data_IF_882294038626
#
_entry.id   IF_882294038626
#
_cell.length_a   1.000
_cell.length_b   1.000
_cell.length_c   1.000
_cell.angle_alpha   90.00
_cell.angle_beta   90.00
_cell.angle_gamma   90.00
#
_symmetry.space_group_name_H-M   'P 1'
#
loop_
_entity.id
_entity.type
_entity.pdbx_description
1 polymer ?
#
# COMPACT_ATOMS: atom_id res chain seq x y z
N UNK A 1 6.98 12.68 -12.54
CA UNK A 1 6.30 12.13 -12.41
C UNK A 1 4.80 12.86 -13.40
N UNK A 2 4.19 11.79 -14.23
CA UNK A 2 3.11 12.63 -15.05
C UNK A 2 1.75 12.42 -14.31
N UNK A 3 1.14 13.43 -14.63
CA UNK A 3 -0.20 13.46 -13.43
C UNK A 3 -1.71 12.89 -13.70
N UNK A 4 -2.11 11.75 -13.25
CA UNK A 4 -3.13 10.74 -13.04
C UNK A 4 -3.68 11.29 -13.72
N UNK A 5 -4.20 12.70 -14.00
CA UNK A 5 -5.03 13.13 -15.69
C UNK A 5 -4.10 12.91 -16.55
N UNK A 6 -2.91 12.74 -16.60
CA UNK A 6 -2.34 12.62 -18.00
C UNK A 6 -2.56 11.28 -18.45
N UNK A 7 -2.65 10.57 -17.70
CA UNK A 7 -1.57 9.05 -17.62
C UNK A 7 -3.33 8.50 -17.97
N UNK A 8 -4.78 9.12 -17.34
CA UNK A 8 -6.03 8.56 -17.67
C UNK A 8 -6.02 8.80 -19.09
N UNK A 9 -5.89 10.14 -19.60
CA UNK A 9 -6.22 10.46 -20.80
C UNK A 9 -5.19 10.01 -22.18
N UNK A 10 -4.25 9.84 -21.93
CA UNK A 10 -3.25 9.35 -23.01
C UNK A 10 -3.75 7.31 -22.63
N UNK A 11 -3.71 6.69 -21.83
CA UNK A 11 -4.45 5.46 -21.90
C UNK A 11 -5.69 4.93 -22.31
N UNK A 12 -6.36 5.87 -21.48
CA UNK A 12 -7.98 5.46 -21.13
C UNK A 12 -8.94 6.67 -21.90
N UNK A 13 -8.10 7.85 -22.70
CA UNK A 13 -9.34 9.03 -22.92
C UNK A 13 -9.88 9.44 -22.01
N UNK A 14 -10.63 9.08 -21.18
CA UNK A 14 -11.35 9.82 -20.21
C UNK A 14 -11.53 8.72 -18.78
N UNK A 15 -12.42 9.41 -17.90
CA UNK A 15 -12.03 8.94 -16.59
C UNK A 15 -13.57 7.67 -16.69
N UNK A 16 -14.46 7.64 -17.29
CA UNK A 16 -15.92 6.92 -18.04
C UNK A 16 -15.12 5.57 -18.77
N UNK A 17 -14.47 5.50 -19.50
CA UNK A 17 -13.47 4.76 -19.88
C UNK A 17 -12.67 4.07 -18.89
N UNK A 18 -11.74 4.34 -18.44
CA UNK A 18 -10.77 3.95 -17.23
C UNK A 18 -12.31 3.02 -15.85
N UNK A 19 -13.22 3.58 -15.55
CA UNK A 19 -14.53 2.97 -15.33
C UNK A 19 -14.71 1.85 -15.42
N UNK A 20 -15.12 1.83 -17.02
CA UNK A 20 -15.62 0.90 -17.79
C UNK A 20 -14.70 -0.27 -17.59
N UNK A 21 -13.26 0.07 -18.00
CA UNK A 21 -12.33 -1.14 -17.81
C UNK A 21 -11.79 -1.24 -16.47
N UNK A 22 -12.25 -0.60 -15.35
CA UNK A 22 -11.97 -1.52 -14.31
C UNK A 22 -13.32 -2.22 -13.50
N UNK A 23 -14.72 -1.92 -14.35
CA UNK A 23 -16.07 -2.73 -14.00
C UNK A 23 -15.66 -4.06 -14.82
N UNK A 24 -14.82 -4.12 -16.08
CA UNK A 24 -14.99 -5.59 -16.15
C UNK A 24 -13.89 -6.31 -15.40
N UNK A 25 -13.09 -6.29 -14.57
CA UNK A 25 -12.50 -6.57 -13.71
C UNK A 25 -13.62 -6.93 -11.99
N UNK A 26 -14.50 -6.33 -12.28
CA UNK A 26 -15.48 -6.94 -11.00
C UNK A 26 -16.35 -8.29 -11.25
N UNK A 27 -15.42 -8.86 -11.48
CA UNK A 27 -16.13 -10.38 -11.98
C UNK A 27 -15.59 -10.75 -10.49
N UNK A 28 -16.93 -12.06 -9.84
CA UNK A 28 -16.87 -12.61 -8.85
C UNK A 28 -15.05 -13.09 -8.76
N UNK A 29 -14.41 -13.29 -9.16
CA UNK A 29 -13.04 -13.87 -9.96
C UNK A 29 -12.26 -12.87 -8.56
N UNK A 30 -11.99 -11.68 -9.54
CA UNK A 30 -11.28 -10.90 -8.92
C UNK A 30 -11.40 -10.16 -8.40
N UNK A 31 -13.04 -9.98 -8.28
CA UNK A 31 -14.14 -8.49 -7.56
C UNK A 31 -14.00 -8.98 -6.27
N UNK A 32 -14.12 -8.31 -4.78
CA UNK A 32 -14.83 -8.34 -3.60
C UNK A 32 -16.09 -7.29 -3.53
N UNK A 33 -17.44 -7.67 -3.26
CA UNK A 33 -18.18 -6.35 -3.64
C UNK A 33 -18.16 -5.72 -2.23
N UNK A 34 -17.31 -4.54 -2.60
CA UNK A 34 -16.90 -3.37 -0.89
C UNK A 34 -17.30 -2.48 -1.28
N UNK A 35 -17.89 -2.01 -2.95
CA UNK A 35 -18.40 -0.70 -3.00
C UNK A 35 -19.70 -0.42 -2.34
N UNK A 36 -19.85 0.82 -1.98
CA UNK A 36 -21.00 0.94 -1.57
C UNK A 36 -21.71 1.24 -2.79
N UNK A 37 -23.75 0.48 -2.95
CA UNK A 37 -24.20 0.72 -4.18
C UNK A 37 -24.24 2.15 -4.30
N UNK A 38 -24.36 3.26 -3.25
CA UNK A 38 -24.83 4.72 -3.31
C UNK A 38 -23.60 5.04 -4.02
N UNK A 39 -22.33 4.60 -4.04
CA UNK A 39 -21.02 5.76 -4.30
C UNK A 39 -20.04 5.18 -5.20
N UNK A 40 -20.68 3.91 -6.17
CA UNK A 40 -19.88 3.67 -7.37
C UNK A 40 -18.43 3.86 -7.48
N UNK A 41 -17.93 3.46 -8.68
CA UNK A 41 -16.56 3.96 -8.87
C UNK A 41 -16.50 4.93 -9.05
N UNK A 42 -17.05 5.67 -10.16
CA UNK A 42 -17.53 6.84 -10.52
C UNK A 42 -16.79 8.17 -9.52
N UNK A 43 -17.53 8.04 -8.43
CA UNK A 43 -16.61 8.72 -7.31
C UNK A 43 -15.13 8.47 -6.56
N UNK A 44 -14.72 7.50 -7.65
CA UNK A 44 -13.06 7.26 -6.38
C UNK A 44 -12.06 7.82 -7.42
N UNK A 45 -10.45 8.45 -6.91
CA UNK A 45 -10.02 9.51 -7.62
C UNK A 45 -9.51 8.81 -8.97
N UNK A 46 -8.90 9.53 -9.82
CA UNK A 46 -8.43 9.23 -10.98
C UNK A 46 -6.99 8.17 -10.53
N UNK A 47 -6.20 8.55 -9.34
CA UNK A 47 -5.10 7.90 -8.69
C UNK A 47 -5.38 6.34 -8.52
N UNK A 48 -6.83 5.93 -8.16
CA UNK A 48 -6.76 4.84 -7.39
C UNK A 48 -7.61 4.13 -8.45
N UNK A 49 -8.06 4.60 -8.99
CA UNK A 49 -9.08 4.10 -10.83
C UNK A 49 -7.79 3.20 -11.26
N UNK A 50 -6.32 4.04 -11.60
CA UNK A 50 -5.58 3.92 -12.47
C UNK A 50 -4.88 2.46 -11.49
N UNK A 51 -4.59 3.46 -10.14
CA UNK A 51 -3.55 1.46 -9.35
C UNK A 51 -4.68 0.70 -9.28
N UNK A 52 -5.76 0.48 -9.30
CA UNK A 52 -6.38 0.02 -9.21
C UNK A 52 -6.99 -0.89 -10.43
N UNK A 53 -7.09 -0.57 -11.96
CA UNK A 53 -6.51 -1.28 -13.00
C UNK A 53 -5.47 -1.77 -13.35
N UNK A 54 -4.34 -1.77 -12.28
CA UNK A 54 -2.91 -1.61 -12.47
C UNK A 54 -2.87 -2.81 -12.16
N UNK A 55 -3.27 -3.05 -11.08
CA UNK A 55 -2.92 -4.39 -9.80
C UNK A 55 -4.08 -5.35 -10.71
N UNK A 56 -5.23 -5.35 -11.10
CA UNK A 56 -5.89 -6.19 -11.46
C UNK A 56 -5.53 -6.71 -12.59
N UNK A 57 -5.16 -6.19 -13.70
CA UNK A 57 -3.97 -6.40 -14.96
C UNK A 57 -3.14 -7.35 -14.44
N UNK A 58 -2.40 -6.86 -13.51
CA UNK A 58 -0.88 -7.61 -13.20
C UNK A 58 -1.62 -8.86 -12.37
N UNK A 59 -2.54 -8.66 -11.44
CA UNK A 59 -2.72 -10.28 -10.82
C UNK A 59 -3.37 -11.23 -11.63
N UNK A 60 -4.74 -10.74 -12.53
CA UNK A 60 -5.05 -11.82 -13.61
C UNK A 60 -4.03 -11.70 -15.03
N UNK A 61 -2.95 -11.43 -14.92
CA UNK A 61 -1.68 -11.81 -16.03
C UNK A 61 -0.48 -12.51 -15.09
N UNK A 62 -0.87 -12.76 -14.14
CA UNK A 62 0.73 -13.12 -13.14
C UNK A 62 -0.23 -14.60 -12.53
N UNK A 63 -1.52 -14.75 -11.60
CA UNK A 63 -2.19 -15.86 -10.98
C UNK A 63 -3.24 -16.30 -11.86
N UNK A 64 -4.12 -15.06 -12.72
CA UNK A 64 -5.68 -15.85 -13.07
C UNK A 64 -6.16 -15.09 -12.32
N UNK A 65 -6.91 -15.90 -10.97
CA UNK A 65 -7.86 -15.58 -10.37
C UNK A 65 -7.14 -15.44 -9.06
N UNK A 66 -8.25 -14.61 -7.81
CA UNK A 66 -7.86 -14.33 -6.55
C UNK A 66 -6.99 -15.46 -5.66
N UNK A 67 -8.05 -16.65 -5.93
CA UNK A 67 -7.96 -18.02 -5.02
C UNK A 67 -6.48 -18.34 -5.05
N UNK A 68 -5.76 -18.38 -6.25
CA UNK A 68 -4.50 -18.75 -6.73
C UNK A 68 -3.55 -17.65 -6.15
N UNK A 69 -4.04 -16.75 -6.21
CA UNK A 69 -3.00 -15.39 -5.43
C UNK A 69 -2.82 -15.34 -4.08
N UNK A 70 -4.06 -16.46 -3.18
CA UNK A 70 -4.36 -16.59 -2.33
C UNK A 70 -3.53 -17.64 -1.46
N UNK A 71 -3.16 -18.66 -2.48
CA UNK A 71 -2.60 -20.06 -2.36
C UNK A 71 -1.47 -19.71 -2.22
N UNK A 72 -0.89 -18.79 -3.24
CA UNK A 72 0.79 -18.41 -3.62
C UNK A 72 1.38 -17.70 -2.21
N UNK A 73 0.57 -17.02 -1.77
CA UNK A 73 0.71 -15.96 -0.53
C UNK A 73 0.98 -17.13 0.90
N UNK A 74 0.16 -18.14 0.98
CA UNK A 74 0.17 -19.18 1.75
C UNK A 74 1.17 -20.09 1.90
N UNK A 75 1.47 -20.37 0.99
CA UNK A 75 2.82 -21.18 0.12
C UNK A 75 4.02 -20.05 0.60
N UNK A 76 4.16 -18.89 0.48
CA UNK A 76 5.26 -18.13 0.87
C UNK A 76 5.28 -18.26 1.90
N UNK A 77 4.14 -17.78 2.82
CA UNK A 77 4.25 -17.43 4.60
C UNK A 77 4.93 -19.28 5.08
N UNK A 78 4.73 -20.33 4.62
CA UNK A 78 4.47 -21.53 4.98
C UNK A 78 3.43 -21.90 5.68
N UNK A 79 2.47 -21.09 5.58
CA UNK A 79 1.23 -21.95 6.46
C UNK A 79 0.13 -22.40 5.72
N UNK A 80 0.55 -23.27 4.70
CA UNK A 80 -0.65 -24.05 4.09
C UNK A 80 -1.38 -25.02 4.85
N UNK A 81 -1.10 -25.40 6.41
CA UNK A 81 -2.16 -26.28 6.81
C UNK A 81 -2.98 -25.35 7.92
N UNK A 82 -3.04 -24.01 8.07
CA UNK A 82 -3.04 -22.96 8.35
C UNK A 82 -4.81 -22.85 7.98
N UNK A 83 -6.05 -23.25 8.13
CA UNK A 83 -7.07 -22.93 7.75
C UNK A 83 -7.75 -21.53 8.30
N UNK A 84 -7.38 -21.35 9.45
CA UNK A 84 -7.88 -20.65 9.77
C UNK A 84 -7.35 -18.68 9.05
N UNK A 85 -5.96 -18.94 8.79
CA UNK A 85 -5.28 -18.06 7.98
C UNK A 85 -5.68 -17.90 6.61
N UNK A 86 -6.02 -18.97 6.08
CA UNK A 86 -6.58 -18.82 4.32
C UNK A 86 -7.84 -18.18 4.67
N UNK A 87 -8.71 -18.62 5.23
CA UNK A 87 -10.23 -17.90 5.88
C UNK A 87 -10.06 -16.33 5.97
N UNK A 88 -9.14 -15.96 6.78
CA UNK A 88 -8.89 -14.23 7.13
C UNK A 88 -8.40 -13.91 6.01
N UNK A 89 -7.40 -14.37 4.88
CA UNK A 89 -6.96 -13.95 3.76
C UNK A 89 -7.56 -13.77 2.51
N UNK A 90 -8.61 -14.53 2.41
CA UNK A 90 -9.67 -14.66 1.60
C UNK A 90 -10.46 -13.51 1.77
N UNK A 91 -10.92 -13.54 2.78
CA UNK A 91 -11.71 -12.17 3.09
C UNK A 91 -11.49 -10.72 2.53
N UNK A 92 -9.83 -10.46 2.46
CA UNK A 92 -9.46 -9.44 1.98
C UNK A 92 -9.45 -9.12 0.39
N UNK A 93 -9.58 -7.89 0.04
CA UNK A 93 -9.97 -7.73 -1.17
C UNK A 93 -8.31 -7.93 -2.25
N UNK A 94 -8.35 -7.79 -3.28
CA UNK A 94 -7.20 -8.35 -4.14
C UNK A 94 -6.05 -7.03 -4.03
N UNK A 95 -6.23 -5.74 -4.09
CA UNK A 95 -5.35 -5.01 -3.79
C UNK A 95 -4.80 -4.80 -2.77
N UNK A 96 -4.88 -5.69 -1.37
CA UNK A 96 -4.46 -6.18 0.03
C UNK A 96 -4.39 -6.85 0.11
N UNK A 97 -4.12 -7.99 -0.86
CA UNK A 97 -3.60 -9.44 -1.47
C UNK A 97 -2.40 -9.26 -2.31
N UNK A 98 -2.52 -8.61 -3.00
CA UNK A 98 -1.32 -8.21 -3.94
C UNK A 98 -0.37 -7.48 -3.21
N UNK A 99 -0.72 -6.33 -2.33
CA UNK A 99 0.39 -5.72 -1.17
C UNK A 99 0.99 -6.54 0.08
N UNK A 100 0.16 -7.81 0.00
CA UNK A 100 0.45 -8.80 1.14
C UNK A 100 1.97 -9.90 0.67
N UNK A 101 0.99 -10.41 -0.61
CA UNK A 101 2.20 -11.23 -1.52
C UNK A 101 3.35 -10.52 -1.97
N UNK A 102 3.26 -8.89 -2.40
CA UNK A 102 4.71 -8.09 -2.58
C UNK A 102 5.67 -8.08 -1.65
N UNK A 103 4.77 -8.52 -0.26
CA UNK A 103 5.30 -7.92 1.10
C UNK A 103 6.60 -9.09 1.50
N UNK A 104 5.60 -10.54 1.46
CA UNK A 104 5.79 -11.58 1.72
C UNK A 104 6.80 -12.03 0.74
N UNK A 105 6.74 -11.99 -0.17
CA UNK A 105 7.88 -12.14 -1.87
C UNK A 105 9.35 -11.31 -1.37
N UNK A 106 9.19 -10.16 -1.10
CA UNK A 106 10.33 -9.28 -0.55
C UNK A 106 10.92 -9.76 1.12
N UNK A 107 10.19 -9.97 1.73
CA UNK A 107 10.68 -10.72 2.70
C UNK A 107 11.56 -12.02 2.82
N UNK A 108 10.69 -13.15 2.27
CA UNK A 108 11.24 -14.13 1.57
C UNK A 108 12.48 -14.51 0.34
N UNK A 109 12.77 -13.30 -0.07
CA UNK A 109 14.18 -12.77 -1.28
C UNK A 109 15.06 -13.26 -0.52
N UNK A 110 16.19 -13.78 -0.84
CA UNK A 110 17.31 -13.95 -0.24
C UNK A 110 18.14 -12.84 -0.69
N UNK A 111 18.47 -12.44 0.88
CA UNK A 111 18.90 -11.12 1.16
C UNK A 111 20.19 -10.30 0.39
N UNK A 112 20.79 -11.22 -1.04
CA UNK A 112 21.18 -9.93 -2.43
C UNK A 112 20.48 -8.50 -2.43
N UNK A 113 19.12 -8.70 -2.50
CA UNK A 113 18.07 -7.68 -3.12
C UNK A 113 18.13 -6.77 -1.70
N UNK A 114 18.54 -6.53 -0.54
CA UNK A 114 18.28 -5.31 0.38
C UNK A 114 19.12 -4.27 0.38
N UNK A 115 20.28 -3.88 -0.20
CA UNK A 115 21.31 -2.98 -0.58
C UNK A 115 20.74 -1.68 -0.89
N UNK A 116 19.55 -1.41 -1.46
CA UNK A 116 18.95 -0.11 -2.42
C UNK A 116 17.84 0.56 -1.92
N UNK A 117 18.02 0.10 -0.14
CA UNK A 117 16.63 0.62 -0.19
C UNK A 117 16.49 1.57 1.14
N UNK A 118 17.87 1.19 1.68
CA UNK A 118 18.06 1.80 3.35
C UNK A 118 19.19 3.66 2.47
N UNK A 119 18.11 4.14 2.08
CA UNK A 119 18.71 5.90 1.78
C UNK A 119 17.48 6.61 2.20
N UNK A 120 17.15 6.51 3.53
CA UNK A 120 16.29 7.15 4.11
C UNK A 120 17.27 7.96 5.14
N UNK A 121 17.34 9.10 5.42
CA UNK A 121 18.63 9.60 6.21
C UNK A 121 17.72 9.78 7.78
N UNK A 122 18.08 8.96 8.53
CA UNK A 122 17.44 8.94 9.69
C UNK A 122 17.60 10.66 10.15
N UNK A 123 16.73 11.84 10.36
CA UNK A 123 16.99 12.97 10.95
C UNK A 123 16.95 12.29 12.47
N UNK A 124 17.78 12.47 12.79
CA UNK A 124 17.57 12.53 14.13
C UNK A 124 16.88 13.38 15.33
N UNK A 125 16.19 13.27 16.35
CA UNK A 125 15.29 14.25 17.24
C UNK A 125 16.19 15.00 17.59
N UNK A 126 16.04 16.40 16.67
CA UNK A 126 16.20 18.00 17.32
C UNK A 126 15.94 18.25 18.93
N UNK A 127 17.09 17.52 19.68
CA UNK A 127 17.38 18.27 21.06
C UNK A 127 17.26 19.89 21.06
N UNK A 128 16.20 20.35 21.38
CA UNK A 128 15.76 21.60 21.57
C UNK A 128 16.22 22.06 22.65
N UNK A 129 17.54 22.84 22.90
CA UNK A 129 18.26 23.88 23.97
C UNK A 129 19.38 24.46 23.43
N UNK A 130 18.87 25.60 22.83
CA UNK A 130 20.44 26.32 22.61
C UNK A 130 21.22 26.73 23.55
N UNK A 131 22.36 26.98 23.58
CA UNK A 131 23.40 27.28 24.58
C UNK A 131 23.43 28.56 24.40
N UNK A 132 23.55 29.60 25.46
CA UNK A 132 24.59 30.82 25.25
C UNK A 132 24.69 31.36 26.71
N UNK A 133 25.68 31.76 27.28
CA UNK A 133 26.12 31.42 28.39
C UNK A 133 26.42 32.45 29.62
N UNK A 134 27.18 31.90 30.57
CA UNK A 134 28.19 32.47 31.54
C UNK A 134 27.93 33.61 32.68
N UNK A 135 27.97 33.09 34.20
CA UNK A 135 28.31 34.33 35.10
C UNK A 135 27.71 35.35 35.40
N UNK A 136 27.60 35.32 36.73
CA UNK A 136 28.64 35.33 38.34
C UNK A 136 27.75 36.18 39.15
N UNK A 137 27.48 36.01 40.39
CA UNK A 137 27.74 36.80 41.40
C UNK A 137 26.40 37.30 42.11
N UNK A 138 26.25 36.77 43.72
CA UNK A 138 25.52 37.44 44.91
C UNK A 138 24.61 37.57 45.68
N UNK A 139 24.58 36.87 46.59
CA UNK A 139 23.46 37.53 47.60
C UNK A 139 22.54 37.32 48.04
N UNK A 140 22.01 36.34 49.10
CA UNK A 140 20.96 36.75 49.56
C UNK A 140 20.48 37.68 50.60
N UNK A 141 19.51 38.17 51.27
CA UNK A 141 18.59 37.00 51.98
C UNK A 141 16.69 37.15 51.95
N UNK A 142 16.34 36.25 52.84
CA UNK A 142 14.73 36.25 52.90
C UNK A 142 14.98 37.48 53.93
N UNK A 143 13.41 38.24 53.59
CA UNK A 143 12.68 38.78 54.89
C UNK A 143 11.25 38.24 54.10
N UNK A 144 10.27 38.07 55.09
CA UNK A 144 9.95 38.35 56.45
C UNK A 144 8.90 37.41 56.88
#
# INVERSE_FOLDING_TARGET
MKSPLATVKEKFGDKAKLVAAVEKFTTDELWVNRTNKAKGLAHVSNAQLLRLHAIFSTVKEKFGTRDKLIDAIIELEKRTKDAGYRTRVAAYPVPRLWDMYRSVSKRTAPAAAKKDSASAPKKAPAKKAAAKPAAEKKAAPKKK
#
